data_IF_958093601072
#
_entry.id   IF_958093601072
#
_cell.length_a   1.000
_cell.length_b   1.000
_cell.length_c   1.000
_cell.angle_alpha   90.00
_cell.angle_beta   90.00
_cell.angle_gamma   90.00
#
_symmetry.space_group_name_H-M   'P 1'
#
loop_
_entity.id
_entity.type
_entity.pdbx_description
1 polymer ?
#
# COMPACT_ATOMS: atom_id res chain seq x y z
N UNK A 1 -8.71 -71.64 -18.96
CA UNK A 1 -9.81 -70.11 -19.26
C UNK A 1 -9.77 -69.18 -17.98
N UNK A 2 -9.58 -69.39 -17.30
CA UNK A 2 -10.08 -68.55 -15.49
C UNK A 2 -8.31 -67.87 -15.27
N UNK A 3 -7.44 -68.46 -15.58
CA UNK A 3 -6.21 -67.68 -15.23
C UNK A 3 -5.92 -66.84 -16.07
N UNK A 4 -6.01 -66.82 -17.48
CA UNK A 4 -5.68 -65.78 -18.12
C UNK A 4 -6.69 -64.70 -18.31
N UNK A 5 -7.77 -65.01 -17.88
CA UNK A 5 -8.87 -63.67 -17.37
C UNK A 5 -8.60 -63.38 -16.50
N UNK A 6 -7.90 -63.81 -15.64
CA UNK A 6 -7.16 -62.83 -14.00
C UNK A 6 -6.24 -62.78 -14.45
N UNK A 7 -4.68 -62.74 -15.06
CA UNK A 7 -3.99 -62.12 -15.51
C UNK A 7 -3.99 -61.05 -16.42
N UNK A 8 -4.98 -60.86 -16.88
CA UNK A 8 -5.52 -59.53 -17.75
C UNK A 8 -5.94 -58.34 -16.70
N UNK A 9 -6.67 -58.83 -16.02
CA UNK A 9 -7.38 -57.64 -15.16
C UNK A 9 -6.52 -57.31 -14.33
N UNK A 10 -5.35 -58.47 -13.85
CA UNK A 10 -4.13 -57.30 -12.64
C UNK A 10 -3.84 -57.17 -13.73
N UNK A 11 -3.13 -57.14 -14.90
CA UNK A 11 -2.58 -56.11 -16.29
C UNK A 11 -3.15 -54.72 -16.35
N UNK A 12 -4.38 -55.11 -16.30
CA UNK A 12 -5.15 -53.61 -16.34
C UNK A 12 -5.36 -52.66 -15.59
N UNK A 13 -5.31 -53.18 -14.08
CA UNK A 13 -5.17 -52.69 -12.62
C UNK A 13 -4.14 -52.02 -12.71
N UNK A 14 -2.99 -52.72 -12.55
CA UNK A 14 -1.32 -52.29 -12.88
C UNK A 14 -1.57 -51.13 -13.38
N UNK A 15 -1.90 -51.10 -15.06
CA UNK A 15 -1.51 -49.98 -16.06
C UNK A 15 -2.75 -48.63 -15.49
N UNK A 16 -3.41 -49.04 -14.72
CA UNK A 16 -4.64 -48.15 -14.27
C UNK A 16 -3.89 -46.80 -13.08
N UNK A 17 -3.16 -47.72 -11.75
CA UNK A 17 -2.49 -47.57 -11.24
C UNK A 17 -1.35 -46.58 -11.53
N UNK A 18 -0.68 -46.52 -12.95
CA UNK A 18 0.72 -45.93 -13.48
C UNK A 18 0.03 -44.75 -13.85
N UNK A 19 -1.15 -44.57 -14.56
CA UNK A 19 -1.49 -43.21 -14.96
C UNK A 19 -1.91 -42.01 -13.58
N UNK A 20 -2.49 -42.95 -12.61
CA UNK A 20 -2.66 -41.45 -11.65
C UNK A 20 -1.34 -40.97 -11.52
N UNK A 21 -0.07 -41.46 -11.09
CA UNK A 21 1.03 -40.52 -10.62
C UNK A 21 1.56 -38.96 -11.61
N UNK A 22 0.45 -38.58 -12.41
CA UNK A 22 0.74 -37.29 -13.08
C UNK A 22 0.03 -35.88 -12.58
N UNK A 23 -0.62 -36.15 -11.40
CA UNK A 23 -1.26 -34.96 -10.89
C UNK A 23 -0.56 -34.74 -9.87
N UNK A 24 0.94 -34.31 -9.83
CA UNK A 24 1.71 -33.40 -9.46
C UNK A 24 1.03 -32.31 -9.08
N UNK A 25 0.22 -31.50 -8.12
CA UNK A 25 0.52 -30.68 -8.15
C UNK A 25 1.56 -29.09 -8.31
N UNK A 26 1.74 -28.95 -9.49
CA UNK A 26 3.22 -28.53 -9.75
C UNK A 26 2.89 -26.75 -8.94
N UNK A 27 3.21 -26.81 -7.23
CA UNK A 27 2.92 -25.85 -6.99
C UNK A 27 3.97 -24.65 -6.82
N UNK A 28 4.25 -24.39 -8.51
CA UNK A 28 5.25 -22.84 -9.11
C UNK A 28 6.28 -22.59 -7.95
N UNK A 29 7.14 -22.57 -6.94
CA UNK A 29 7.42 -21.91 -5.99
C UNK A 29 7.95 -20.40 -6.58
N UNK A 30 7.07 -19.97 -7.62
CA UNK A 30 7.29 -18.36 -7.89
C UNK A 30 6.11 -17.89 -7.18
N UNK A 31 5.37 -18.45 -5.91
CA UNK A 31 4.57 -17.39 -4.78
C UNK A 31 5.71 -16.30 -4.76
N UNK A 32 4.89 -14.97 -4.29
CA UNK A 32 5.72 -13.75 -4.70
C UNK A 32 6.45 -13.12 -2.81
N UNK A 33 7.52 -14.72 -2.55
CA UNK A 33 8.50 -14.58 -1.70
C UNK A 33 9.87 -13.44 -2.12
N UNK A 34 9.00 -12.03 -2.08
CA UNK A 34 9.95 -11.38 -2.60
C UNK A 34 9.29 -9.94 -2.71
N UNK A 35 9.40 -8.74 -2.84
CA UNK A 35 9.47 -7.31 -3.16
C UNK A 35 7.99 -7.43 -4.14
N UNK A 36 6.81 -7.28 -3.38
CA UNK A 36 5.56 -7.32 -3.89
C UNK A 36 5.25 -6.30 -5.06
N UNK A 37 5.94 -5.14 -5.14
CA UNK A 37 6.01 -4.07 -6.45
C UNK A 37 6.36 -4.99 -7.21
N UNK A 38 7.68 -5.75 -7.58
CA UNK A 38 8.02 -6.54 -9.16
C UNK A 38 6.39 -6.94 -9.80
N UNK A 39 5.47 -7.27 -9.01
CA UNK A 39 3.94 -8.33 -9.56
C UNK A 39 3.16 -7.23 -9.73
N UNK A 40 3.41 -6.48 -8.38
CA UNK A 40 1.77 -5.81 -8.19
C UNK A 40 1.96 -4.46 -8.78
N UNK A 41 1.27 -3.69 -9.34
CA UNK A 41 1.46 -2.04 -9.89
C UNK A 41 -0.18 -1.55 -9.14
N UNK A 42 0.49 0.12 -8.55
CA UNK A 42 -1.01 0.88 -9.23
C UNK A 42 -0.39 2.29 -9.00
N UNK A 43 -1.16 2.72 -10.69
CA UNK A 43 -0.65 3.91 -10.77
C UNK A 43 -1.32 5.09 -10.37
N UNK A 44 -1.38 6.30 -10.25
CA UNK A 44 -1.56 7.67 -10.10
C UNK A 44 -3.37 7.26 -10.93
N UNK A 45 -3.25 7.35 -12.04
CA UNK A 45 -3.98 7.41 -12.12
C UNK A 45 -5.23 6.18 -12.50
N UNK A 46 -5.01 5.23 -11.60
CA UNK A 46 -5.99 3.98 -11.16
C UNK A 46 -6.28 4.69 -9.91
N UNK A 47 -5.70 5.46 -9.04
CA UNK A 47 -6.44 6.12 -7.87
C UNK A 47 -7.12 7.20 -8.30
N UNK A 48 -6.79 8.06 -9.44
CA UNK A 48 -7.71 9.19 -9.32
C UNK A 48 -8.97 8.25 -9.73
N UNK A 49 -9.48 7.23 -10.61
CA UNK A 49 -10.18 6.69 -11.28
C UNK A 49 -10.84 5.97 -10.04
N UNK A 50 -11.03 5.53 -8.69
CA UNK A 50 -10.87 4.75 -7.68
C UNK A 50 -11.68 6.34 -6.74
N UNK A 51 -11.13 6.91 -6.50
CA UNK A 51 -11.39 8.30 -6.20
C UNK A 51 -12.53 9.27 -6.72
N UNK A 52 -12.96 9.45 -8.14
CA UNK A 52 -13.95 9.47 -8.75
C UNK A 52 -14.92 8.67 -8.30
N UNK A 53 -14.92 7.20 -8.00
CA UNK A 53 -15.81 6.05 -8.00
C UNK A 53 -16.44 6.55 -6.38
N UNK A 54 -15.62 6.98 -5.71
CA UNK A 54 -16.00 7.56 -4.14
C UNK A 54 -16.48 8.78 -4.04
N UNK A 55 -16.83 9.49 -5.04
CA UNK A 55 -17.01 11.16 -5.23
C UNK A 55 -16.05 11.79 -4.69
N UNK A 56 -15.03 11.29 -4.51
CA UNK A 56 -13.60 12.44 -3.89
C UNK A 56 -12.80 12.84 -5.03
N UNK A 57 -13.04 13.18 -6.63
CA UNK A 57 -12.82 13.85 -7.63
C UNK A 57 -11.51 14.92 -7.01
N UNK A 58 -12.28 15.59 -6.49
CA UNK A 58 -11.04 16.84 -5.95
C UNK A 58 -10.02 16.75 -5.02
N UNK A 59 -9.69 15.47 -4.03
CA UNK A 59 -9.06 15.17 -3.52
C UNK A 59 -7.40 14.83 -4.43
N UNK A 60 -6.58 15.34 -3.84
CA UNK A 60 -4.76 15.02 -4.47
C UNK A 60 -4.59 13.79 -3.68
N UNK A 61 -3.98 13.18 -4.50
CA UNK A 61 -2.90 11.93 -4.20
C UNK A 61 -1.96 12.17 -4.02
N UNK A 62 -1.12 11.89 -2.54
CA UNK A 62 0.11 13.10 -1.89
C UNK A 62 0.95 11.48 -2.25
N UNK A 63 0.73 9.79 -2.13
CA UNK A 63 1.74 9.23 -1.76
C UNK A 63 1.05 8.03 -2.26
N UNK A 64 1.21 6.91 -3.15
CA UNK A 64 1.05 5.66 -3.16
C UNK A 64 2.28 4.19 -2.85
N UNK A 65 2.14 3.74 -1.64
CA UNK A 65 3.45 2.42 -1.15
C UNK A 65 2.77 1.45 -1.08
N UNK A 66 3.21 0.54 -0.79
CA UNK A 66 2.71 -1.05 0.10
C UNK A 66 2.46 -0.59 1.71
N UNK A 67 1.11 -1.27 1.66
CA UNK A 67 0.84 -1.59 3.26
C UNK A 67 1.48 -2.61 3.75
N UNK A 68 1.56 -2.54 5.55
CA UNK A 68 2.36 -3.46 6.29
C UNK A 68 1.60 -4.36 6.09
N UNK A 69 0.07 -4.65 5.90
CA UNK A 69 -0.72 -5.35 5.55
C UNK A 69 -0.14 -6.01 4.14
N UNK A 70 -0.05 -7.38 3.86
CA UNK A 70 0.41 -8.20 2.88
C UNK A 70 -0.80 -7.85 1.55
N UNK A 71 -0.33 -7.72 0.57
CA UNK A 71 -1.68 -7.81 -0.98
C UNK A 71 -2.34 -6.13 -0.35
N UNK A 72 -1.80 -5.09 0.11
CA UNK A 72 -2.58 -3.93 0.25
C UNK A 72 -1.96 -2.72 -0.31
N UNK A 73 -2.58 -1.71 -1.16
CA UNK A 73 -1.21 -0.49 -1.13
C UNK A 73 -2.25 0.32 -0.07
N UNK A 74 -1.38 1.24 0.37
CA UNK A 74 -1.68 2.19 1.08
C UNK A 74 -1.33 3.60 0.06
N UNK A 75 -2.70 4.35 0.42
CA UNK A 75 -2.93 5.35 -0.71
C UNK A 75 -3.18 6.52 0.90
N UNK A 76 -1.98 7.71 0.32
CA UNK A 76 -2.31 8.73 1.01
C UNK A 76 -3.12 10.11 0.27
N UNK A 77 -4.12 10.88 1.18
CA UNK A 77 -4.70 11.72 0.24
C UNK A 77 -4.52 13.06 1.02
N UNK A 78 -4.81 14.17 0.06
CA UNK A 78 -5.45 15.58 0.69
C UNK A 78 -6.59 15.82 -0.25
N UNK A 79 -7.52 15.71 0.70
CA UNK A 79 -8.98 16.39 0.38
C UNK A 79 -9.11 17.56 1.49
N UNK A 80 -8.90 18.75 0.29
CA UNK A 80 -9.05 20.33 1.04
C UNK A 80 -8.07 20.33 1.66
N UNK A 81 -7.44 19.91 2.33
CA UNK A 81 -6.17 20.14 3.21
C UNK A 81 -6.49 19.56 4.51
N UNK A 82 -7.66 18.24 4.37
CA UNK A 82 -7.84 16.63 5.02
C UNK A 82 -6.75 16.04 4.78
N UNK A 83 -5.46 15.26 5.18
CA UNK A 83 -5.15 14.40 5.40
C UNK A 83 -5.77 13.29 5.36
N UNK A 84 -5.62 12.22 4.34
CA UNK A 84 -6.60 11.05 4.45
C UNK A 84 -5.61 9.92 3.95
N UNK A 85 -5.65 8.38 4.59
CA UNK A 85 -5.26 7.11 4.64
C UNK A 85 -6.73 6.49 3.97
N UNK A 86 -6.22 5.72 2.84
CA UNK A 86 -7.14 4.65 2.57
C UNK A 86 -6.36 2.72 2.07
N UNK A 87 -6.75 2.39 2.22
CA UNK A 87 -5.88 0.68 1.55
C UNK A 87 -6.95 0.45 0.31
N UNK A 88 -6.06 -0.62 -0.44
CA UNK A 88 -6.79 -1.15 -1.75
C UNK A 88 -6.01 -2.37 -2.02
N UNK A 89 -6.66 -3.38 -2.15
CA UNK A 89 -5.90 -4.61 -2.48
C UNK A 89 -5.65 -4.61 -3.48
N UNK A 90 -4.32 -5.47 -3.86
CA UNK A 90 -3.74 -6.09 -5.25
C UNK A 90 -4.36 -6.16 -6.19
N UNK A 91 -5.61 -6.70 -6.36
CA UNK A 91 -6.89 -7.29 -7.28
C UNK A 91 -7.44 -5.75 -7.54
N UNK A 92 -6.90 -4.68 -6.93
CA UNK A 92 -8.03 -3.44 -7.03
C UNK A 92 -9.62 -3.39 -6.83
N UNK A 93 -10.15 -4.06 -6.26
CA UNK A 93 -11.85 -4.19 -6.04
C UNK A 93 -11.95 -4.26 -5.19
N UNK A 94 -11.67 -4.25 -3.90
CA UNK A 94 -11.74 -3.90 -2.82
C UNK A 94 -10.47 -2.65 -2.11
N UNK A 95 -11.83 -1.50 -1.64
CA UNK A 95 -11.28 -1.00 -0.86
C UNK A 95 -11.57 -1.01 1.05
N UNK A 96 -10.60 -1.04 2.01
CA UNK A 96 -10.65 -0.69 3.47
C UNK A 96 -10.64 0.51 4.23
N UNK A 97 -11.40 1.29 4.62
CA UNK A 97 -11.33 2.38 4.54
C UNK A 97 -11.03 2.61 6.23
N UNK A 98 -10.67 1.65 7.29
CA UNK A 98 -10.48 1.87 8.58
C UNK A 98 -8.96 1.72 8.69
N UNK A 99 -8.36 1.75 10.05
CA UNK A 99 -6.89 1.64 10.20
C UNK A 99 -6.69 0.27 10.87
N UNK A 100 -5.50 0.63 10.34
CA UNK A 100 -4.54 -0.71 10.22
C UNK A 100 -3.75 -0.94 11.84
N UNK A 101 -4.23 -1.66 12.66
CA UNK A 101 -4.12 -1.99 14.16
C UNK A 101 -3.00 -3.82 13.86
N UNK A 102 -1.92 -3.33 14.87
CA UNK A 102 -0.91 -4.06 14.36
C UNK A 102 -1.15 -5.45 15.62
N UNK A 103 -1.59 -6.68 15.90
CA UNK A 103 -1.57 -7.32 17.13
C UNK A 103 -0.96 -7.40 17.92
N UNK A 104 -0.11 -7.90 17.48
CA UNK A 104 1.56 -7.85 18.65
C UNK A 104 1.71 -7.30 19.39
N UNK A 105 0.91 -5.54 19.14
CA UNK A 105 1.77 -4.44 20.06
C UNK A 105 0.45 -3.61 20.31
N UNK A 106 -0.40 -4.26 19.63
CA UNK A 106 -1.84 -3.21 19.55
C UNK A 106 -1.98 -1.86 18.77
N UNK A 107 -0.66 -1.30 18.16
CA UNK A 107 -0.12 -0.30 17.14
C UNK A 107 -0.78 0.19 16.15
N UNK A 108 -1.50 1.33 16.23
CA UNK A 108 -2.10 1.89 14.99
C UNK A 108 -1.03 2.28 13.99
N UNK A 109 -0.99 1.36 12.94
CA UNK A 109 0.10 1.75 11.94
C UNK A 109 -0.78 2.75 10.83
N UNK A 110 -1.89 2.60 10.73
CA UNK A 110 -2.35 3.61 10.00
C UNK A 110 -2.60 5.15 10.63
N UNK A 111 -2.47 5.46 11.82
CA UNK A 111 -2.64 6.58 12.26
C UNK A 111 -0.55 6.86 12.61
N UNK A 112 0.17 6.07 12.71
CA UNK A 112 1.78 6.21 12.53
C UNK A 112 2.54 6.79 10.97
N UNK A 113 1.30 6.01 9.99
CA UNK A 113 1.82 6.79 8.69
C UNK A 113 1.26 8.38 8.45
N UNK A 114 -0.06 8.26 9.01
CA UNK A 114 -0.83 9.85 9.01
C UNK A 114 0.66 10.97 9.58
N UNK A 115 1.09 10.88 10.37
CA UNK A 115 1.66 11.62 11.16
C UNK A 115 3.16 11.69 10.44
N UNK A 116 3.59 10.85 9.32
CA UNK A 116 4.51 10.55 8.52
C UNK A 116 4.18 11.93 6.96
N UNK A 117 2.92 11.60 6.81
CA UNK A 117 2.31 12.59 6.04
C UNK A 117 3.17 14.23 6.08
N UNK A 118 4.00 14.90 5.10
CA UNK A 118 4.59 16.21 5.27
C UNK A 118 3.68 16.79 5.46
N UNK A 119 3.79 17.86 6.85
CA UNK A 119 2.49 18.73 6.93
C UNK A 119 2.62 19.65 5.71
N UNK A 120 3.14 19.59 4.82
CA UNK A 120 3.39 20.89 3.81
C UNK A 120 4.42 21.55 5.02
N UNK A 121 5.37 22.61 3.17
CA UNK A 121 5.99 23.97 3.83
C UNK A 121 4.69 24.71 4.64
N UNK A 122 4.98 25.72 5.59
CA UNK A 122 4.64 26.92 5.84
C UNK A 122 4.95 27.75 4.63
N UNK A 123 4.22 28.34 3.95
CA UNK A 123 3.86 29.29 2.57
C UNK A 123 4.27 30.85 3.90
N UNK A 124 5.60 30.71 3.70
CA UNK A 124 6.56 31.63 4.02
C UNK A 124 5.87 33.40 3.97
N UNK A 125 5.13 33.24 2.70
CA UNK A 125 5.10 34.83 2.20
C UNK A 125 3.45 35.31 2.98
N UNK A 126 2.85 34.27 4.10
CA UNK A 126 1.89 34.53 5.04
C UNK A 126 2.49 34.84 6.18
N UNK A 127 3.59 34.85 6.56
CA UNK A 127 3.65 35.25 7.89
C UNK A 127 4.10 37.03 7.51
N UNK A 128 3.60 37.54 8.73
CA UNK A 128 3.75 39.08 8.65
C UNK A 128 4.87 39.55 9.18
N UNK A 129 6.05 40.56 8.72
CA UNK A 129 7.14 40.21 8.88
C UNK A 129 7.18 41.84 9.46
N UNK A 130 5.81 42.96 9.34
CA UNK A 130 5.75 43.96 9.43
C UNK A 130 6.58 44.62 11.06
N UNK A 131 6.57 43.32 12.32
CA UNK A 131 6.59 44.02 13.38
C UNK A 131 7.68 42.91 14.01
N UNK A 132 8.53 42.27 12.45
CA UNK A 132 9.37 41.45 13.17
C UNK A 132 10.97 41.97 13.18
N UNK A 133 11.56 41.81 14.74
CA UNK A 133 13.21 42.25 14.76
C UNK A 133 13.77 41.24 13.64
N UNK A 134 14.76 42.25 12.81
CA UNK A 134 15.83 41.34 12.11
C UNK A 134 16.75 41.52 12.64
N UNK A 135 17.68 39.96 12.80
CA UNK A 135 18.90 39.44 13.34
C UNK A 135 19.64 39.26 12.36
N UNK A 136 21.24 39.93 12.44
CA UNK A 136 21.84 39.54 11.16
C UNK A 136 21.66 40.24 9.83
N UNK A 137 22.56 39.72 8.91
CA UNK A 137 22.14 40.10 7.46
C UNK A 137 20.86 40.16 7.38
N UNK A 138 20.02 41.14 6.70
CA UNK A 138 19.21 41.30 5.95
C UNK A 138 18.89 40.36 4.84
N UNK A 139 19.96 40.72 3.94
CA UNK A 139 20.23 39.99 2.36
C UNK A 139 20.87 38.62 2.61
N UNK A 140 20.98 37.74 3.52
CA UNK A 140 21.47 36.55 3.84
C UNK A 140 20.71 35.26 3.05
N UNK A 141 21.17 34.59 2.18
CA UNK A 141 20.26 33.97 1.31
C UNK A 141 19.74 32.32 2.34
N UNK A 142 19.99 32.27 3.44
CA UNK A 142 19.30 31.43 4.06
C UNK A 142 18.59 32.40 5.11
N UNK A 143 17.40 32.31 5.38
CA UNK A 143 16.48 33.09 6.66
C UNK A 143 16.15 32.43 7.28
N UNK A 144 15.83 32.19 8.49
CA UNK A 144 15.34 31.67 10.09
C UNK A 144 14.26 32.35 10.69
N UNK A 145 13.10 31.86 11.05
CA UNK A 145 11.89 32.28 11.56
C UNK A 145 11.74 32.19 12.89
N UNK A 146 11.78 32.98 13.69
CA UNK A 146 11.44 32.17 15.29
C UNK A 146 10.19 33.30 15.40
N UNK A 147 9.22 32.37 16.11
CA UNK A 147 8.18 32.73 16.82
C UNK A 147 8.50 32.53 18.54
N UNK A 148 8.70 33.80 18.81
CA UNK A 148 8.97 33.69 20.50
C UNK A 148 7.63 34.57 21.14
N UNK A 149 7.78 33.78 22.72
CA UNK A 149 6.86 34.43 23.73
C UNK A 149 7.73 35.40 24.73
N UNK A 150 8.45 36.49 25.26
CA UNK A 150 9.28 36.87 26.40
C UNK A 150 8.89 36.04 27.39
N UNK A 151 7.74 35.56 28.16
CA UNK A 151 7.25 34.85 28.93
C UNK A 151 8.27 33.69 29.29
#
# INVERSE_FOLDING_TARGET
MHKFRSLVIIFIVFLFLTLTSTLTYSFSKAGCEGDCKKCHSLSTQEVNNILKKMNLSHAKTLDIRLSPVKSLWEIHIDDNGKKGIFYVDFSKKYLLPGPIIELDTGSNKTAESIQKIPIGHADVSKIPLNNALVMGNANASKKVIVFTDPD
#
